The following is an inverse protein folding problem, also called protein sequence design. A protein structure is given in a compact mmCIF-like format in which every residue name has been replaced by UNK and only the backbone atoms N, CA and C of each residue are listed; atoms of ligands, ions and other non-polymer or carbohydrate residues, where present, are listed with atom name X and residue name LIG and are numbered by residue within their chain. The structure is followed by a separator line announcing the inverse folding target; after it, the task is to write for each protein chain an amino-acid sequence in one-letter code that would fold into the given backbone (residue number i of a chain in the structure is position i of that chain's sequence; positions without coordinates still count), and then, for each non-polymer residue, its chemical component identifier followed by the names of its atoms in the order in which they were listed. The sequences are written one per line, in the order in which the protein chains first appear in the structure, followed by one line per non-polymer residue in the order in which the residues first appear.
data_IF_702530349670
#
_entry.id   IF_702530349670
#
_cell.length_a   1.000
_cell.length_b   1.000
_cell.length_c   1.000
_cell.angle_alpha   90.00
_cell.angle_beta   90.00
_cell.angle_gamma   90.00
#
_symmetry.space_group_name_H-M   'P 1'
#
loop_
_entity.id
_entity.type
_entity.pdbx_description
1 polymer ?
#
# COMPACT_ATOMS: atom_id res chain seq x y z
N UNK A 1 -2.79 -14.04 7.89
CA UNK A 1 -1.80 -13.99 6.93
C UNK A 1 -1.85 -12.37 6.35
N UNK A 2 -1.19 -11.58 7.33
CA UNK A 2 -1.09 -9.80 6.52
C UNK A 2 -0.12 -9.39 7.17
N UNK A 3 0.60 -9.94 7.42
CA UNK A 3 2.36 -9.02 7.55
C UNK A 3 3.15 -10.47 6.56
N UNK A 4 4.78 -9.81 7.05
CA UNK A 4 5.89 -10.83 6.26
C UNK A 4 5.43 -12.35 6.42
N UNK A 5 5.79 -13.14 5.62
CA UNK A 5 5.70 -15.09 5.48
C UNK A 5 6.56 -15.52 4.51
N UNK A 6 7.63 -15.58 5.28
CA UNK A 6 8.99 -16.15 4.36
C UNK A 6 8.17 -17.73 3.72
N UNK A 7 6.86 -18.20 4.15
CA UNK A 7 6.68 -19.86 3.57
C UNK A 7 6.21 -19.12 2.77
N UNK A 8 5.77 -18.51 1.87
CA UNK A 8 5.39 -18.08 0.67
C UNK A 8 6.32 -17.61 -0.77
N UNK A 9 8.02 -17.74 -0.22
CA UNK A 9 8.81 -17.42 -1.14
C UNK A 9 8.89 -18.76 -1.91
N UNK A 10 9.27 -18.30 -3.07
CA UNK A 10 9.69 -19.73 -4.16
C UNK A 10 7.95 -20.27 -4.55
N UNK A 11 7.08 -20.10 -3.71
CA UNK A 11 5.91 -21.26 -4.11
C UNK A 11 4.47 -20.35 -4.80
N UNK A 12 4.72 -18.57 -4.91
CA UNK A 12 4.08 -17.82 -5.46
C UNK A 12 5.02 -16.72 -6.02
N UNK A 13 4.76 -16.06 -7.09
CA UNK A 13 5.28 -15.29 -7.58
C UNK A 13 4.90 -13.55 -7.43
N UNK A 14 5.84 -13.14 -6.46
CA UNK A 14 5.39 -11.01 -6.50
C UNK A 14 5.41 -10.69 -7.52
N UNK A 15 4.30 -10.28 -7.70
CA UNK A 15 4.01 -8.73 -8.99
C UNK A 15 4.14 -7.29 -8.88
N UNK A 16 3.94 -6.81 -7.19
CA UNK A 16 4.63 -5.73 -6.78
C UNK A 16 4.75 -5.62 -5.52
N UNK A 17 4.42 -4.22 -4.95
CA UNK A 17 4.31 -3.95 -3.49
C UNK A 17 3.21 -2.54 -3.54
N UNK A 18 2.92 -2.24 -2.10
CA UNK A 18 1.78 -1.54 -1.90
C UNK A 18 2.61 -0.73 -1.27
N UNK A 19 2.86 0.74 -2.39
CA UNK A 19 3.84 1.67 -1.94
C UNK A 19 2.56 3.04 -0.89
N UNK A 20 1.68 3.15 -0.82
CA UNK A 20 0.82 3.62 -0.51
C UNK A 20 -0.24 2.95 0.16
N UNK A 21 -1.07 3.22 1.61
CA UNK A 21 -2.22 2.70 2.07
C UNK A 21 -2.33 1.51 2.56
N UNK A 22 -0.88 0.77 2.69
CA UNK A 22 -0.85 -0.58 3.29
C UNK A 22 -2.01 -0.45 4.65
N UNK A 23 -2.33 0.53 5.86
CA UNK A 23 -2.86 0.34 6.42
C UNK A 23 -4.98 0.28 6.09
N UNK A 24 -5.02 1.11 5.12
CA UNK A 24 -6.14 0.74 4.05
C UNK A 24 -5.99 -0.46 4.13
N UNK A 25 -5.33 -1.70 3.60
CA UNK A 25 -5.30 -2.76 3.15
C UNK A 25 -5.26 -3.55 4.80
N UNK A 26 -4.93 -3.56 5.37
CA UNK A 26 -4.78 -3.75 7.13
C UNK A 26 -6.25 -4.08 7.60
N UNK A 27 -7.02 -2.68 7.42
CA UNK A 27 -8.52 -2.63 7.74
C UNK A 27 -9.77 -3.35 7.27
N UNK A 28 -9.07 -4.19 6.03
CA UNK A 28 -10.22 -4.67 5.25
C UNK A 28 -10.81 -6.46 6.04
N UNK A 29 -11.96 -6.56 6.10
CA UNK A 29 -12.67 -7.46 7.04
C UNK A 29 -12.57 -8.21 6.76
N UNK A 30 -12.05 -9.31 8.28
CA UNK A 30 -11.71 -10.52 7.91
C UNK A 30 -12.59 -11.86 8.21
N UNK A 31 -12.55 -12.70 7.51
CA UNK A 31 -13.11 -14.02 7.46
C UNK A 31 -12.86 -14.77 6.35
N UNK A 32 -13.00 -16.39 5.99
CA UNK A 32 -13.40 -17.10 4.91
C UNK A 32 -14.45 -17.88 4.80
N UNK A 33 -15.25 -17.44 3.87
CA UNK A 33 -15.60 -15.36 3.67
C UNK A 33 -16.05 -14.92 4.53
N UNK A 34 -16.24 -13.53 4.71
CA UNK A 34 -16.68 -12.83 5.66
C UNK A 34 -17.84 -12.29 5.28
N UNK A 35 -18.68 -12.15 6.04
CA UNK A 35 -20.62 -12.06 6.21
C UNK A 35 -20.46 -11.02 5.26
N UNK A 36 -19.79 -9.78 5.23
CA UNK A 36 -20.35 -8.55 4.45
C UNK A 36 -18.66 -7.95 3.82
N UNK A 37 -18.13 -8.68 2.83
CA UNK A 37 -16.70 -8.43 2.23
C UNK A 37 -16.69 -6.76 2.07
N UNK A 38 -15.44 -6.41 2.24
CA UNK A 38 -15.14 -4.97 1.35
C UNK A 38 -14.83 -5.11 -0.15
N UNK A 39 -15.02 -4.04 -1.03
CA UNK A 39 -15.20 -4.23 -2.31
C UNK A 39 -14.08 -2.96 -3.00
N UNK A 40 -13.71 -3.72 -3.71
CA UNK A 40 -12.75 -3.05 -4.91
C UNK A 40 -13.45 -1.63 -6.15
N UNK A 41 -13.91 -0.58 -5.69
CA UNK A 41 -15.11 -0.05 -6.56
C UNK A 41 -14.43 0.69 -7.94
N UNK A 42 -12.77 1.00 -7.76
CA UNK A 42 -12.63 1.71 -8.60
C UNK A 42 -10.92 1.00 -8.49
N UNK A 43 -10.64 0.58 -9.66
CA UNK A 43 -8.95 0.18 -9.92
C UNK A 43 -9.18 0.54 -11.84
N UNK A 44 -7.59 1.41 -11.86
CA UNK A 44 -7.31 2.29 -12.84
C UNK A 44 -5.48 1.99 -12.62
N UNK A 45 -4.93 1.72 -13.62
CA UNK A 45 -3.51 1.93 -13.69
C UNK A 45 -3.19 3.09 -14.26
N UNK A 46 -2.51 3.31 -13.79
CA UNK A 46 -1.74 4.68 -13.52
C UNK A 46 -1.75 5.14 -15.11
N UNK A 47 -1.23 5.09 -16.12
CA UNK A 47 -1.46 4.97 -17.51
C UNK A 47 -2.29 5.38 -18.04
N UNK A 48 -3.77 4.80 -17.87
CA UNK A 48 -5.12 5.16 -17.94
C UNK A 48 -5.82 6.35 -17.71
N UNK A 49 -5.26 6.97 -16.77
CA UNK A 49 -5.37 8.16 -16.05
C UNK A 49 -5.63 9.33 -16.15
N UNK A 50 -6.11 10.45 -17.11
CA UNK A 50 -5.79 11.57 -17.53
C UNK A 50 -4.70 12.51 -16.70
N UNK A 51 -3.89 12.98 -17.76
CA UNK A 51 -2.62 13.83 -16.93
C UNK A 51 -3.17 14.68 -15.78
N UNK A 52 -4.40 15.35 -16.19
CA UNK A 52 -4.41 16.38 -14.91
C UNK A 52 -4.70 16.18 -13.83
N UNK A 53 -5.22 14.54 -13.65
CA UNK A 53 -5.43 13.86 -12.38
C UNK A 53 -4.39 12.67 -11.99
N UNK A 54 -3.37 12.95 -12.82
CA UNK A 54 -2.79 11.58 -12.44
C UNK A 54 -1.71 11.96 -11.39
N UNK A 55 -2.08 10.97 -10.11
CA UNK A 55 -1.47 11.11 -9.10
C UNK A 55 -0.09 10.79 -9.74
N UNK A 56 1.04 11.52 -9.32
CA UNK A 56 2.78 11.49 -9.05
C UNK A 56 3.35 10.73 -7.77
N UNK A 57 3.88 9.47 -8.44
CA UNK A 57 4.34 9.12 -7.42
C UNK A 57 6.30 8.96 -7.36
N UNK A 58 6.95 9.45 -6.18
CA UNK A 58 8.39 9.74 -6.43
C UNK A 58 8.44 8.34 -5.39
N UNK A 59 9.57 7.74 -5.22
CA UNK A 59 10.41 6.70 -4.43
C UNK A 59 11.60 6.80 -4.08
N UNK A 60 11.95 6.54 -2.78
CA UNK A 60 13.41 7.27 -2.48
C UNK A 60 14.62 5.99 -3.37
N UNK A 61 15.20 6.28 -3.79
CA UNK A 61 16.64 5.58 -4.72
C UNK A 61 16.98 5.18 -3.12
N UNK A 62 16.99 3.55 -3.32
CA UNK A 62 17.78 2.67 -2.30
C UNK A 62 19.18 2.68 -2.49
N UNK A 63 20.23 2.79 -3.45
CA UNK A 63 21.48 3.45 -3.80
C UNK A 63 21.87 4.18 -3.09
N UNK A 64 20.77 5.07 -2.71
CA UNK A 64 21.58 6.75 -1.97
C UNK A 64 21.57 6.85 -0.80
N UNK A 65 22.93 7.29 -0.43
CA UNK A 65 23.49 7.96 0.81
C UNK A 65 22.32 8.22 1.84
N UNK A 66 21.26 8.98 1.28
CA UNK A 66 19.78 9.11 2.60
C UNK A 66 19.24 7.79 2.81
N UNK A 67 18.90 6.94 1.73
CA UNK A 67 18.58 5.29 2.59
C UNK A 67 19.10 4.84 3.26
N UNK A 68 20.54 4.84 3.24
CA UNK A 68 21.35 4.35 3.96
C UNK A 68 21.00 4.85 5.64
N UNK A 69 20.60 5.71 5.51
CA UNK A 69 20.25 6.58 7.19
C UNK A 69 18.74 5.57 7.45
N UNK A 70 17.80 5.40 6.49
CA UNK A 70 17.36 4.94 6.55
C UNK A 70 17.11 3.38 7.46
N UNK A 71 18.12 2.89 6.86
CA UNK A 71 18.41 1.42 7.02
C UNK A 71 19.30 1.10 8.09
N UNK A 72 19.95 1.83 8.80
CA UNK A 72 20.35 2.08 9.94
C UNK A 72 19.72 2.22 11.34
N UNK A 73 18.57 3.07 11.25
CA UNK A 73 17.50 3.86 11.77
C UNK A 73 16.81 2.65 11.96
N UNK A 74 16.63 1.58 11.13
CA UNK A 74 15.56 0.34 11.34
C UNK A 74 16.35 -0.85 11.94
N UNK A 75 18.01 -1.13 11.02
CA UNK A 75 18.62 -1.93 12.07
C UNK A 75 18.96 -1.42 13.45
N UNK A 76 19.40 -0.47 13.75
CA UNK A 76 19.62 -0.14 15.39
C UNK A 76 18.30 0.01 15.92
N UNK A 77 16.70 -0.24 15.76
CA UNK A 77 15.37 -0.50 16.11
C UNK A 77 14.85 -1.94 16.23
N UNK A 78 15.20 -2.53 15.09
CA UNK A 78 15.41 -4.25 15.19
C UNK A 78 16.17 -5.09 15.86
N UNK A 79 17.56 -4.55 16.28
CA UNK A 79 18.61 -5.49 16.37
C UNK A 79 18.50 -6.26 16.13
N UNK A 80 18.54 -7.72 16.76
CA UNK A 80 19.10 -9.07 16.39
C UNK A 80 17.59 -9.37 15.56
N UNK A 81 16.65 -9.34 15.51
CA UNK A 81 15.41 -9.06 14.85
C UNK A 81 15.06 -8.38 13.63
N UNK A 82 16.30 -7.71 12.75
CA UNK A 82 16.70 -7.04 11.79
C UNK A 82 16.03 -8.27 10.72
N UNK A 83 15.10 -8.21 9.43
CA UNK A 83 14.78 -8.48 8.39
C UNK A 83 14.21 -7.58 7.33
N UNK A 84 15.03 -7.80 6.19
CA UNK A 84 14.23 -6.89 5.17
C UNK A 84 13.05 -6.73 4.63
N UNK A 85 12.08 -7.46 5.56
CA UNK A 85 10.91 -7.33 5.25
C UNK A 85 10.55 -6.10 6.53
N UNK A 86 11.11 -5.95 7.36
CA UNK A 86 11.18 -4.55 8.38
C UNK A 86 11.22 -3.14 7.83
N UNK A 87 12.11 -3.29 6.66
CA UNK A 87 12.54 -2.12 5.74
C UNK A 87 11.54 -1.66 4.65
N UNK A 88 10.73 -0.26 5.59
CA UNK A 88 9.88 0.33 4.41
C UNK A 88 10.79 1.49 3.57
N UNK A 89 10.35 1.05 2.22
CA UNK A 89 11.22 2.17 1.14
C UNK A 89 10.19 3.45 1.44
N UNK A 90 10.93 4.80 1.63
CA UNK A 90 10.19 6.16 1.59
C UNK A 90 9.35 6.33 0.40
N UNK A 91 8.36 6.57 0.26
CA UNK A 91 7.83 6.88 -1.07
C UNK A 91 6.86 8.13 -0.95
N UNK A 92 6.67 8.77 -1.16
CA UNK A 92 5.65 10.07 -1.72
C UNK A 92 4.63 10.37 -2.65
N UNK A 93 3.64 11.03 -2.52
CA UNK A 93 2.35 11.39 -3.64
C UNK A 93 2.17 12.77 -3.81
N UNK A 94 3.31 13.57 -4.64
CA UNK A 94 2.98 14.69 -5.05
C UNK A 94 1.67 15.46 -5.04
N UNK A 95 0.75 14.58 -6.28
CA UNK A 95 -0.36 14.98 -6.31
C UNK A 95 -1.44 14.20 -5.96
N UNK A 96 -1.45 13.80 -4.59
CA UNK A 96 -2.71 12.95 -4.40
C UNK A 96 -3.85 13.64 -4.95
N UNK A 97 -4.79 12.60 -5.86
CA UNK A 97 -5.97 13.49 -6.18
C UNK A 97 -6.82 13.64 -4.67
N UNK A 98 -7.93 14.36 -4.50
CA UNK A 98 -8.18 14.63 -3.29
C UNK A 98 -8.70 13.35 -2.80
N UNK A 99 -8.63 12.51 -1.82
CA UNK A 99 -9.25 11.46 -1.72
C UNK A 99 -10.86 11.70 -1.26
N UNK A 100 -11.71 11.34 -2.07
CA UNK A 100 -13.19 12.19 -1.67
C UNK A 100 -13.63 11.93 -0.68
N UNK A 101 -13.61 12.98 -0.59
CA UNK A 101 -14.39 13.32 1.06
C UNK A 101 -15.84 12.58 1.04
N UNK A 102 -15.57 11.32 2.14
CA UNK A 102 -17.30 10.85 2.24
C UNK A 102 -18.51 11.26 1.06
N UNK A 103 -18.04 10.06 -0.22
CA UNK A 103 -19.37 9.91 -0.55
C UNK A 103 -20.17 9.25 0.38
N UNK A 104 -21.32 9.48 0.56
CA UNK A 104 -22.35 8.66 1.38
C UNK A 104 -22.91 8.16 0.28
N UNK A 105 -23.35 6.66 0.36
CA UNK A 105 -24.29 6.73 -0.94
C UNK A 105 -24.98 7.08 -0.42
N UNK A 106 -26.21 7.73 -1.56
CA UNK A 106 -27.50 8.48 -1.50
C UNK A 106 -28.46 7.05 -1.75
N UNK A 107 -29.49 6.93 -1.14
CA UNK A 107 -30.38 5.94 -0.81
C UNK A 107 -31.10 5.57 -2.02
N UNK A 108 -31.41 4.25 -2.31
CA UNK A 108 -31.95 3.83 -3.45
C UNK A 108 -33.18 4.65 -3.51
N UNK A 109 -34.27 4.69 -4.95
CA UNK A 109 -35.42 5.38 -5.18
C UNK A 109 -36.46 3.97 -4.32
N UNK A 110 -36.78 4.54 -3.73
CA UNK A 110 -38.07 3.84 -3.48
C UNK A 110 -39.10 3.57 -4.67
N UNK A 111 -39.80 2.65 -4.88
CA UNK A 111 -40.54 1.75 -5.59
C UNK A 111 -41.90 2.09 -5.03
#
# INVERSE_FOLDING_TARGET
MRGANAALEKRYAPVGVIISGLDVVRKLKIGEPPVNPDKMTRVRMLSDIPEAERPQVEIMDTASSQFQTVLDAVRKDKGADFSACDVTIPSKILNAPAVATAETPAPPPAK
#
